data_IF_844066700093
#
_entry.id   IF_844066700093
#
_cell.length_a   1.000
_cell.length_b   1.000
_cell.length_c   1.000
_cell.angle_alpha   90.00
_cell.angle_beta   90.00
_cell.angle_gamma   90.00
#
_symmetry.space_group_name_H-M   'P 1'
#
loop_
_entity.id
_entity.type
_entity.pdbx_description
1 polymer ?
#
# COMPACT_ATOMS: atom_id res chain seq x y z
N UNK A 1 4.89 -10.77 8.43
CA UNK A 1 3.43 -10.56 9.30
C UNK A 1 3.81 -9.22 9.84
N UNK A 2 4.08 -9.16 10.92
CA UNK A 2 3.97 -7.88 11.87
C UNK A 2 4.42 -6.73 11.56
N UNK A 3 5.09 -6.25 10.22
CA UNK A 3 4.89 -4.81 9.66
C UNK A 3 3.75 -4.80 9.05
N UNK A 4 2.78 -5.64 8.38
CA UNK A 4 1.49 -5.14 7.49
C UNK A 4 0.37 -5.09 8.53
N UNK A 5 0.24 -6.08 9.24
CA UNK A 5 -0.80 -6.18 10.73
C UNK A 5 -0.80 -4.43 11.78
N UNK A 6 0.27 -4.09 11.51
CA UNK A 6 0.57 -2.63 12.11
C UNK A 6 0.45 -1.90 11.17
N UNK A 7 0.07 -1.64 9.69
CA UNK A 7 0.29 -0.65 8.61
C UNK A 7 -1.48 -0.76 8.76
N UNK A 8 -1.75 -1.75 9.04
CA UNK A 8 -3.41 -2.24 8.99
C UNK A 8 -3.87 -1.11 10.06
N UNK A 9 -3.67 -1.25 11.35
CA UNK A 9 -4.23 -0.96 12.44
C UNK A 9 -4.12 0.52 12.81
N UNK A 10 -2.85 1.01 12.45
CA UNK A 10 -2.23 2.47 12.03
C UNK A 10 -3.55 3.06 11.20
N UNK A 11 -3.39 2.51 9.96
CA UNK A 11 -4.46 2.97 9.11
C UNK A 11 -5.70 3.22 9.54
N UNK A 12 -6.41 2.45 10.08
CA UNK A 12 -7.72 2.36 10.18
C UNK A 12 -8.10 3.45 11.64
N UNK A 13 -7.13 3.38 12.79
CA UNK A 13 -7.12 4.28 13.46
C UNK A 13 -6.99 5.90 12.89
N UNK A 14 -6.84 6.21 12.36
CA UNK A 14 -6.45 7.23 12.06
C UNK A 14 -8.36 7.82 10.87
N UNK A 15 -8.20 7.22 9.66
CA UNK A 15 -9.52 6.90 8.89
C UNK A 15 -11.12 7.03 9.84
N UNK A 16 -10.57 6.40 10.75
CA UNK A 16 -11.97 6.70 11.80
C UNK A 16 -12.18 8.06 12.42
N UNK A 17 -11.06 8.55 12.47
CA UNK A 17 -10.81 9.95 12.82
C UNK A 17 -11.43 11.65 12.25
N UNK A 18 -11.30 10.83 10.76
CA UNK A 18 -11.05 11.96 9.60
C UNK A 18 -12.27 12.66 9.47
N UNK A 19 -13.46 11.45 9.95
CA UNK A 19 -14.81 11.76 8.95
C UNK A 19 -15.12 11.50 7.55
N UNK A 20 -13.98 11.17 7.08
CA UNK A 20 -13.92 10.64 5.46
C UNK A 20 -13.86 8.91 5.59
N UNK A 21 -14.40 8.20 6.14
CA UNK A 21 -14.44 6.63 6.87
C UNK A 21 -14.17 5.60 5.44
N UNK A 22 -13.66 4.79 5.82
CA UNK A 22 -13.32 3.68 4.66
C UNK A 22 -12.03 3.39 3.77
N UNK A 23 -11.81 4.76 2.86
CA UNK A 23 -11.29 4.67 1.60
C UNK A 23 -9.62 4.24 2.02
N UNK A 24 -9.08 4.28 2.68
CA UNK A 24 -8.02 4.27 3.55
C UNK A 24 -7.61 2.79 3.73
N UNK A 25 -8.65 2.60 4.72
CA UNK A 25 -8.58 1.35 4.96
C UNK A 25 -8.69 0.01 3.70
N UNK A 26 -9.72 0.49 2.88
CA UNK A 26 -9.96 -0.13 1.59
C UNK A 26 -9.27 -0.53 0.45
N UNK A 27 -8.06 0.61 0.51
CA UNK A 27 -7.34 0.58 -0.77
C UNK A 27 -6.12 -0.29 0.15
N UNK A 28 -6.09 -0.24 1.39
CA UNK A 28 -4.70 -1.07 2.25
C UNK A 28 -5.35 -2.81 1.79
N UNK A 29 -6.82 -2.77 2.38
CA UNK A 29 -7.27 -3.87 2.27
C UNK A 29 -6.87 -4.78 1.03
N UNK A 30 -7.16 -4.00 0.04
CA UNK A 30 -6.84 -4.73 -1.24
C UNK A 30 -5.35 -4.85 -1.54
N UNK A 31 -4.93 -3.91 -1.36
CA UNK A 31 -3.94 -4.54 -1.93
C UNK A 31 -2.94 -5.38 -0.70
N UNK A 32 -3.31 -5.67 0.43
CA UNK A 32 -3.22 -6.68 1.12
C UNK A 32 -3.64 -8.61 0.54
N UNK A 33 -4.82 -8.23 0.30
CA UNK A 33 -5.37 -9.23 -0.44
C UNK A 33 -4.57 -9.39 -1.73
N UNK A 34 -4.05 -8.30 -2.43
CA UNK A 34 -3.46 -9.36 -3.63
C UNK A 34 -2.22 -9.51 -3.13
N UNK A 35 -1.29 -9.12 -2.22
CA UNK A 35 0.21 -9.80 -1.67
C UNK A 35 -0.62 -11.43 -1.13
N UNK A 36 -1.31 -11.13 -0.78
CA UNK A 36 -1.70 -12.87 0.13
C UNK A 36 -1.93 -13.45 -1.35
N UNK A 37 -2.63 -13.33 -2.06
CA UNK A 37 -3.14 -13.90 -3.74
C UNK A 37 -1.97 -14.18 -4.14
N UNK A 38 -1.18 -13.63 -4.19
CA UNK A 38 0.63 -13.32 -4.95
C UNK A 38 1.30 -14.43 -4.33
N UNK A 39 1.68 -14.28 -2.91
CA UNK A 39 2.10 -15.20 -2.13
C UNK A 39 1.68 -16.56 -1.94
N UNK A 40 0.65 -17.00 -2.19
CA UNK A 40 -0.05 -18.20 -2.56
C UNK A 40 -0.02 -19.20 -3.92
N UNK A 41 0.21 -18.10 -4.67
CA UNK A 41 0.67 -18.42 -6.22
C UNK A 41 2.19 -18.26 -6.25
N UNK A 42 2.99 -18.14 -5.73
CA UNK A 42 4.97 -18.60 -5.93
C UNK A 42 4.86 -17.71 -6.90
N UNK A 43 5.90 -17.56 -8.19
CA UNK A 43 6.90 -17.13 -8.85
C UNK A 43 6.16 -17.26 -10.06
N UNK A 44 4.59 -17.33 -10.41
CA UNK A 44 3.70 -17.83 -11.45
C UNK A 44 3.61 -16.41 -11.75
N UNK A 45 3.19 -16.74 -13.49
CA UNK A 45 2.90 -15.01 -13.79
C UNK A 45 1.45 -14.57 -13.35
N UNK A 46 1.08 -15.63 -12.55
CA UNK A 46 -0.30 -15.16 -11.88
C UNK A 46 -0.29 -14.36 -10.26
N UNK A 47 1.02 -15.13 -10.05
CA UNK A 47 1.19 -13.96 -8.16
C UNK A 47 2.12 -12.26 -9.42
N UNK A 48 2.90 -12.15 -10.00
CA UNK A 48 2.98 -11.27 -10.60
C UNK A 48 1.86 -10.44 -11.15
N UNK A 49 0.85 -10.26 -11.79
CA UNK A 49 -0.59 -9.74 -12.03
C UNK A 49 -1.18 -9.46 -10.68
N UNK A 50 -1.36 -10.42 -9.62
CA UNK A 50 -1.59 -9.74 -8.06
C UNK A 50 -0.61 -8.97 -7.78
N UNK A 51 0.57 -9.02 -7.37
CA UNK A 51 1.65 -8.17 -7.28
C UNK A 51 1.60 -6.40 -7.51
N UNK A 52 1.27 -6.41 -9.19
CA UNK A 52 0.75 -5.36 -9.64
C UNK A 52 -0.34 -4.42 -9.69
N UNK A 53 -1.40 -5.28 -9.04
CA UNK A 53 -2.84 -5.19 -7.99
C UNK A 53 -2.97 -4.74 -7.14
N UNK A 54 -1.25 -5.10 -6.29
CA UNK A 54 -0.81 -4.41 -5.10
C UNK A 54 -0.43 -3.04 -4.94
N UNK A 55 0.57 -3.23 -6.00
CA UNK A 55 1.63 -2.04 -6.19
C UNK A 55 0.04 -0.74 -6.56
N UNK A 56 -0.79 -1.14 -7.29
CA UNK A 56 -1.82 0.05 -7.55
C UNK A 56 -2.42 0.56 -6.45
N UNK A 57 -3.08 -0.24 -5.67
CA UNK A 57 -3.86 -0.18 -4.75
C UNK A 57 -2.72 0.64 -3.32
N UNK A 58 -1.89 -0.07 -3.32
CA UNK A 58 -0.76 1.30 -2.50
C UNK A 58 -0.57 2.25 -3.15
N UNK A 59 -0.19 2.56 -4.11
CA UNK A 59 -0.31 3.77 -4.97
C UNK A 59 -1.42 5.06 -4.75
N UNK A 60 -2.58 4.28 -5.11
CA UNK A 60 -4.20 4.88 -4.55
C UNK A 60 -4.01 5.38 -2.94
N UNK A 61 -3.40 4.38 -2.20
CA UNK A 61 -3.23 5.09 -0.58
C UNK A 61 -2.60 5.82 -0.36
N UNK A 62 -1.07 6.09 -1.34
CA UNK A 62 -0.26 6.88 -0.91
C UNK A 62 -1.18 8.52 -1.60
N UNK A 63 -1.47 8.61 -2.64
CA UNK A 63 -2.41 9.55 -2.99
C UNK A 63 -3.52 10.24 -2.04
N UNK A 64 -4.08 9.27 -1.46
CA UNK A 64 -5.34 9.71 -0.39
C UNK A 64 -4.15 10.11 0.73
N UNK A 65 -3.65 9.31 1.23
CA UNK A 65 -2.84 9.79 2.31
C UNK A 65 -2.14 11.42 2.36
N UNK A 66 -1.66 11.57 1.34
CA UNK A 66 -0.89 12.72 0.71
C UNK A 66 -1.90 13.79 0.57
N UNK A 67 -3.34 13.30 0.33
CA UNK A 67 -4.46 14.39 0.46
C UNK A 67 -4.63 15.21 2.00
N UNK A 68 -5.39 13.76 2.18
CA UNK A 68 -5.32 14.35 4.65
C UNK A 68 -4.33 14.63 4.60
N UNK A 69 -2.64 14.86 4.39
CA UNK A 69 -2.24 15.42 4.82
C UNK A 69 -2.16 17.02 4.54
N UNK A 70 -2.53 17.67 3.15
CA UNK A 70 -2.62 18.77 3.03
C UNK A 70 -3.96 18.96 3.39
N UNK A 71 -5.54 18.55 3.83
CA UNK A 71 -6.28 19.12 4.11
C UNK A 71 -5.82 19.11 5.64
N UNK A 72 -4.67 18.67 6.49
CA UNK A 72 -4.82 19.22 7.86
C UNK A 72 -5.98 17.85 8.75
N UNK A 73 -6.06 16.55 7.99
CA UNK A 73 -7.01 16.14 8.34
C UNK A 73 -5.88 14.86 9.16
N UNK A 74 -4.58 14.62 8.69
CA UNK A 74 -4.04 13.67 9.62
C UNK A 74 -2.73 14.32 9.72
N UNK A 75 -1.59 14.46 11.07
CA UNK A 75 -0.48 15.14 11.05
C UNK A 75 0.44 14.62 10.21
N UNK A 76 1.13 15.48 10.28
CA UNK A 76 2.46 15.21 8.97
C UNK A 76 3.31 14.01 9.08
N UNK A 77 3.58 13.42 10.39
CA UNK A 77 4.80 12.92 11.33
C UNK A 77 3.87 11.17 10.77
N UNK A 78 2.77 11.46 10.92
CA UNK A 78 1.45 10.31 10.63
C UNK A 78 1.75 10.09 9.04
N UNK A 79 1.84 11.43 8.28
CA UNK A 79 1.62 11.05 6.82
C UNK A 79 2.69 10.58 6.35
N UNK A 80 4.15 11.05 6.91
CA UNK A 80 5.15 10.45 6.82
C UNK A 80 5.69 8.98 6.98
N UNK A 81 4.53 8.35 8.45
CA UNK A 81 4.90 7.15 8.78
C UNK A 81 4.13 6.10 7.50
N UNK A 82 2.97 6.45 7.51
CA UNK A 82 1.91 5.96 6.30
C UNK A 82 2.67 5.53 4.98
N UNK A 83 3.09 6.85 4.64
CA UNK A 83 3.86 7.30 3.16
C UNK A 83 5.51 6.13 3.45
N UNK A 84 5.71 6.21 4.32
CA UNK A 84 6.96 5.47 4.36
C UNK A 84 7.34 3.90 4.49
N UNK A 85 5.88 3.38 5.07
CA UNK A 85 5.56 2.18 5.24
C UNK A 85 5.16 1.68 4.15
N UNK A 86 4.12 2.38 3.37
CA UNK A 86 3.80 1.59 1.78
C UNK A 86 4.58 2.41 1.01
N UNK A 87 5.69 2.67 0.52
CA UNK A 87 6.48 2.42 0.15
C UNK A 87 7.84 1.31 0.14
N UNK A 88 8.07 1.27 1.31
CA UNK A 88 8.68 0.07 1.94
C UNK A 88 8.22 -1.08 1.23
N UNK A 89 6.76 -1.05 1.63
CA UNK A 89 6.47 -2.84 0.95
C UNK A 89 6.26 -2.69 -1.11
N UNK A 90 5.82 -1.23 -1.77
CA UNK A 90 6.24 -1.80 -3.02
C UNK A 90 7.26 -1.52 -3.22
N UNK A 91 8.00 -1.53 -2.63
CA UNK A 91 9.36 -1.41 -3.14
C UNK A 91 10.38 -3.28 -2.82
N UNK A 92 9.39 -3.83 -2.27
CA UNK A 92 9.75 -4.92 -1.55
C UNK A 92 9.16 -6.10 -2.55
N UNK A 93 7.82 -5.48 -3.22
CA UNK A 93 7.01 -6.29 -4.05
C UNK A 93 7.52 -6.03 -5.51
N UNK A 94 7.81 -5.10 -5.98
CA UNK A 94 8.67 -4.45 -7.22
C UNK A 94 10.35 -5.26 -7.51
N UNK A 95 10.93 -5.59 -6.17
CA UNK A 95 12.31 -6.61 -6.11
C UNK A 95 11.88 -7.75 -6.55
N UNK A 96 10.81 -8.48 -6.10
CA UNK A 96 10.23 -10.15 -6.01
C UNK A 96 9.45 -9.86 -7.80
N UNK A 97 9.01 -8.94 -8.29
CA UNK A 97 9.26 -9.02 -9.64
C UNK A 97 9.91 -8.65 -10.00
N UNK A 98 10.63 -9.36 -11.28
CA UNK A 98 11.83 -9.35 -12.23
C UNK A 98 11.03 -8.60 -13.42
N UNK A 99 10.92 -6.91 -13.33
CA UNK A 99 11.10 -6.04 -14.40
C UNK A 99 9.71 -6.46 -15.52
N UNK A 100 9.22 -5.69 -15.45
CA UNK A 100 8.73 -4.59 -17.00
C UNK A 100 9.05 -3.39 -16.34
N UNK A 101 10.71 -3.33 -16.63
CA UNK A 101 11.39 -1.79 -17.00
C UNK A 101 12.74 -2.36 -17.15
N UNK A 102 13.46 -2.76 -18.25
CA UNK A 102 14.51 -2.33 -18.77
C UNK A 102 14.19 -1.63 -20.01
N UNK A 103 13.81 -0.71 -20.07
CA UNK A 103 14.22 0.71 -21.27
C UNK A 103 15.70 0.89 -20.63
N UNK A 104 16.50 0.67 -21.55
CA UNK A 104 17.79 1.28 -21.61
C UNK A 104 18.12 2.80 -21.06
N UNK A 105 19.15 3.00 -20.17
CA UNK A 105 19.45 4.22 -20.03
C UNK A 105 20.12 4.89 -21.11
#
# INVERSE_FOLDING_TARGET
MDSISKLRDQTAYFDFRSKRGGRLVDSLDQALEHVARGDTLGDSRRAREHYDLAIKSLTKYLLNVNGYKREGVIPEWTAQYLMSSAHSLISALESDSPSVAQGPK
#
